data_IF_701451114218
#
_entry.id   IF_701451114218
#
_cell.length_a   1.000
_cell.length_b   1.000
_cell.length_c   1.000
_cell.angle_alpha   90.00
_cell.angle_beta   90.00
_cell.angle_gamma   90.00
#
_symmetry.space_group_name_H-M   'P 1'
#
loop_
_entity.id
_entity.type
_entity.pdbx_description
1 polymer ?
#
# COMPACT_ATOMS: atom_id res chain seq x y z
N UNK A 1 27.89 14.27 -2.74
CA UNK A 1 27.30 13.69 -2.73
C UNK A 1 26.88 13.18 -1.47
N UNK A 2 25.68 13.23 -0.61
CA UNK A 2 25.84 12.71 1.17
C UNK A 2 25.50 11.35 1.21
N UNK A 3 26.08 10.84 2.31
CA UNK A 3 25.82 9.30 2.36
C UNK A 3 24.64 9.20 3.16
N UNK A 4 23.78 8.05 3.20
CA UNK A 4 22.65 8.05 3.74
C UNK A 4 22.90 6.47 4.21
N UNK A 5 22.32 6.38 5.59
CA UNK A 5 21.67 5.02 5.98
C UNK A 5 19.92 5.77 6.18
N UNK A 6 19.36 4.14 5.91
CA UNK A 6 18.04 4.08 6.61
C UNK A 6 17.63 3.32 7.66
N UNK A 7 16.79 3.73 8.43
CA UNK A 7 16.58 3.11 9.83
C UNK A 7 15.14 2.40 9.40
N UNK A 8 15.05 0.88 8.49
CA UNK A 8 14.24 0.27 8.43
C UNK A 8 14.92 -1.11 7.27
N UNK A 9 14.39 -2.46 7.39
CA UNK A 9 14.57 -3.55 6.14
C UNK A 9 13.36 -3.92 5.94
N UNK A 10 11.95 -3.06 6.25
CA UNK A 10 10.85 -3.78 5.33
C UNK A 10 10.66 -2.64 4.00
N UNK A 11 9.02 -3.21 3.71
CA UNK A 11 9.00 -2.82 2.49
C UNK A 11 8.94 -1.15 2.24
N UNK A 12 8.83 -0.37 3.68
CA UNK A 12 8.87 0.61 3.56
C UNK A 12 10.43 1.57 3.51
N UNK A 13 11.32 0.73 3.58
CA UNK A 13 13.06 0.97 4.04
C UNK A 13 13.32 0.64 2.35
N UNK A 14 12.57 -0.39 1.95
CA UNK A 14 13.14 -0.77 0.31
C UNK A 14 12.66 0.12 -0.25
N UNK A 15 11.52 0.73 -0.42
CA UNK A 15 10.79 1.83 -1.38
C UNK A 15 11.49 2.98 -1.17
N UNK A 16 11.67 3.94 -0.07
CA UNK A 16 12.74 4.65 0.47
C UNK A 16 13.76 5.04 -0.26
N UNK A 17 14.59 3.77 -0.56
CA UNK A 17 15.55 3.31 -0.97
C UNK A 17 15.60 3.57 -2.07
N UNK A 18 14.97 2.87 -3.33
CA UNK A 18 14.62 2.86 -4.14
C UNK A 18 14.23 4.40 -4.81
N UNK A 19 13.91 5.51 -4.02
CA UNK A 19 13.72 6.87 -3.83
C UNK A 19 14.48 7.79 -3.91
N UNK A 20 15.55 7.42 -3.48
CA UNK A 20 16.86 8.14 -2.91
C UNK A 20 17.53 8.77 -4.59
N UNK A 21 17.95 9.83 -5.09
CA UNK A 21 18.39 10.63 -5.99
C UNK A 21 19.87 10.26 -6.15
N UNK A 22 20.01 9.37 -6.68
CA UNK A 22 21.39 8.79 -6.70
C UNK A 22 22.75 9.74 -7.29
N UNK A 23 22.11 10.97 -7.61
CA UNK A 23 23.11 12.21 -7.41
C UNK A 23 23.40 12.99 -6.62
N UNK A 24 22.50 12.82 -5.66
CA UNK A 24 22.92 14.12 -4.48
C UNK A 24 22.94 12.61 -3.10
N UNK A 25 22.44 11.77 -3.23
CA UNK A 25 22.39 10.82 -1.68
C UNK A 25 23.57 9.68 -2.44
N UNK A 26 23.87 8.58 -1.26
CA UNK A 26 24.43 7.67 -1.92
C UNK A 26 24.24 6.83 -0.49
N UNK A 27 23.22 5.79 -0.62
CA UNK A 27 23.34 4.44 0.28
C UNK A 27 24.22 3.76 0.54
N UNK A 28 24.74 3.64 2.06
CA UNK A 28 25.95 3.33 2.70
C UNK A 28 25.42 2.27 3.34
N UNK A 29 24.17 1.89 3.96
CA UNK A 29 23.66 1.30 4.79
C UNK A 29 22.01 1.13 5.11
N UNK A 30 21.41 0.21 5.38
CA UNK A 30 20.30 -0.11 6.21
C UNK A 30 20.01 -1.00 7.33
N UNK A 31 19.47 -0.42 8.45
CA UNK A 31 19.69 -1.27 9.63
C UNK A 31 17.91 -1.37 10.36
N UNK A 32 17.65 -2.39 11.15
CA UNK A 32 16.58 -2.44 11.68
C UNK A 32 17.21 -3.34 13.03
N UNK A 33 16.08 -2.83 14.30
CA UNK A 33 16.45 -3.30 15.68
C UNK A 33 15.84 -4.71 15.76
N UNK A 34 14.88 -5.20 14.78
CA UNK A 34 14.24 -6.73 14.76
C UNK A 34 15.25 -7.90 14.42
N UNK A 35 15.67 -8.49 15.21
CA UNK A 35 16.33 -9.54 14.76
C UNK A 35 15.33 -10.79 14.31
N UNK A 36 14.20 -10.70 14.62
CA UNK A 36 13.64 -11.84 13.29
C UNK A 36 13.58 -10.87 11.93
N UNK A 37 13.62 -9.75 11.34
CA UNK A 37 13.21 -9.80 10.32
C UNK A 37 14.42 -10.17 9.53
N UNK A 38 16.16 -10.03 10.92
CA UNK A 38 16.96 -10.83 9.89
C UNK A 38 16.96 -11.82 9.56
N UNK A 39 16.10 -13.09 9.81
CA UNK A 39 15.59 -14.63 9.99
C UNK A 39 14.78 -14.35 8.76
N UNK A 40 13.34 -13.73 8.01
CA UNK A 40 13.24 -13.60 6.79
C UNK A 40 14.13 -13.46 6.00
N UNK A 41 15.54 -13.19 5.90
CA UNK A 41 16.64 -12.40 4.82
C UNK A 41 17.76 -13.72 4.93
N UNK A 42 17.36 -14.41 6.32
CA UNK A 42 18.49 -15.68 6.25
C UNK A 42 17.93 -16.83 5.48
N UNK A 43 19.30 -17.36 4.61
CA UNK A 43 19.00 -18.82 4.09
C UNK A 43 18.88 -19.54 5.12
N UNK A 44 17.31 -19.97 5.67
CA UNK A 44 17.33 -21.10 6.98
C UNK A 44 17.90 -22.48 6.43
N UNK A 45 18.37 -22.69 5.20
CA UNK A 45 19.11 -24.13 5.30
C UNK A 45 20.31 -23.67 5.22
N UNK A 46 20.89 -22.57 5.29
CA UNK A 46 22.39 -22.62 5.89
C UNK A 46 23.04 -22.21 6.87
N UNK A 47 21.61 -20.88 7.86
CA UNK A 47 22.21 -20.15 9.11
C UNK A 47 23.14 -18.78 8.61
N UNK A 48 23.40 -18.77 7.40
CA UNK A 48 24.10 -17.64 7.01
C UNK A 48 22.77 -16.12 7.04
N UNK A 49 23.62 -15.14 7.84
CA UNK A 49 23.06 -13.86 7.95
C UNK A 49 22.89 -13.15 6.53
N UNK A 50 21.90 -13.02 5.73
CA UNK A 50 22.04 -11.92 4.33
C UNK A 50 22.84 -10.79 5.28
N UNK A 51 24.24 -10.38 4.44
CA UNK A 51 24.31 -8.84 4.48
C UNK A 51 24.01 -7.75 3.87
N UNK A 52 23.16 -8.46 2.33
CA UNK A 52 22.09 -7.01 1.50
C UNK A 52 20.94 -8.14 0.88
N UNK A 53 20.09 -7.25 0.74
CA UNK A 53 18.92 -7.60 0.46
C UNK A 53 19.19 -6.35 -1.15
N UNK A 54 19.15 -7.21 -2.20
CA UNK A 54 18.78 -6.10 -3.54
C UNK A 54 19.97 -5.51 -3.96
N UNK A 55 21.05 -5.71 -3.45
CA UNK A 55 22.55 -5.42 -3.25
C UNK A 55 22.42 -4.35 -2.59
N UNK A 56 21.55 -4.09 -1.74
CA UNK A 56 21.44 -2.76 -0.55
C UNK A 56 22.28 -3.74 0.84
N UNK A 57 23.37 -2.96 1.68
CA UNK A 57 23.64 -3.61 2.78
C UNK A 57 22.84 -3.58 3.93
N UNK A 58 22.68 -4.50 4.67
CA UNK A 58 21.97 -4.89 5.82
C UNK A 58 22.58 -4.99 7.28
N UNK A 59 21.84 -4.31 8.09
CA UNK A 59 23.06 -4.60 9.38
C UNK A 59 22.57 -4.18 10.53
N UNK A 60 22.75 -4.63 11.81
CA UNK A 60 22.04 -3.72 13.16
C UNK A 60 22.05 -2.36 12.94
N UNK A 61 20.85 -1.96 13.41
CA UNK A 61 20.56 -0.87 13.48
C UNK A 61 21.47 0.52 14.28
N UNK A 62 22.28 -0.27 15.37
CA UNK A 62 23.33 0.36 16.01
C UNK A 62 24.65 0.48 14.76
N UNK A 63 25.29 -0.58 14.37
CA UNK A 63 26.09 -0.55 13.12
C UNK A 63 25.39 0.49 12.32
N UNK A 64 24.39 0.39 11.46
CA UNK A 64 24.29 1.72 10.88
C UNK A 64 24.05 2.94 10.96
N UNK A 65 23.93 3.03 12.26
CA UNK A 65 24.34 4.65 13.01
C UNK A 65 25.63 4.74 13.15
N UNK A 66 26.25 3.60 13.33
CA UNK A 66 27.74 4.04 13.76
C UNK A 66 28.38 4.06 12.33
N UNK A 67 28.12 3.94 11.36
CA UNK A 67 28.77 4.46 9.67
C UNK A 67 28.71 5.90 9.75
N UNK A 68 27.87 6.46 10.94
CA UNK A 68 28.32 8.28 10.58
C UNK A 68 27.68 8.65 9.56
N UNK A 69 26.31 8.32 8.77
CA UNK A 69 25.93 9.11 7.46
C UNK A 69 25.85 10.45 7.91
N UNK A 70 26.06 11.24 6.16
CA UNK A 70 25.16 12.61 6.35
C UNK A 70 23.93 13.32 6.93
N UNK A 71 23.39 11.53 6.62
CA UNK A 71 21.42 11.57 6.60
C UNK A 71 20.97 10.48 7.00
N UNK A 72 20.82 10.20 8.13
CA UNK A 72 19.96 8.93 8.63
C UNK A 72 17.92 9.42 8.59
N UNK A 73 17.67 8.15 7.68
CA UNK A 73 16.54 8.27 7.28
C UNK A 73 15.98 7.47 8.20
N UNK A 74 14.77 7.69 9.11
CA UNK A 74 13.89 7.36 9.51
C UNK A 74 12.87 6.84 8.81
N UNK A 75 12.61 5.09 8.57
CA UNK A 75 11.68 4.81 7.32
C UNK A 75 10.76 3.83 8.26
N UNK A 76 9.90 4.50 9.59
CA UNK A 76 8.44 4.20 10.18
C UNK A 76 7.53 5.17 9.81
N UNK A 77 6.31 4.25 9.97
CA UNK A 77 5.06 5.47 9.70
C UNK A 77 4.39 5.13 11.19
N UNK A 78 4.78 4.81 12.09
CA UNK A 78 4.01 3.77 13.53
C UNK A 78 4.75 5.37 14.45
N UNK A 79 4.62 6.21 15.16
CA UNK A 79 5.01 7.01 15.80
C UNK A 79 6.09 6.35 17.45
N UNK A 80 5.68 5.51 18.12
CA UNK A 80 6.31 4.57 19.04
C UNK A 80 7.86 4.31 18.25
N UNK A 81 7.72 3.39 16.87
CA UNK A 81 8.76 3.16 16.47
C UNK A 81 9.52 4.34 16.15
N UNK A 82 9.16 5.14 15.78
CA UNK A 82 9.99 6.58 14.70
C UNK A 82 10.65 7.03 16.10
N UNK A 83 10.02 7.08 17.07
CA UNK A 83 11.05 7.96 18.28
C UNK A 83 11.92 7.01 18.95
N UNK A 84 11.24 5.98 18.97
CA UNK A 84 12.60 4.65 19.55
C UNK A 84 13.92 4.57 18.95
N UNK A 85 13.81 4.49 17.26
CA UNK A 85 14.66 4.58 16.49
C UNK A 85 15.64 5.90 16.66
N UNK A 86 14.69 6.75 17.12
CA UNK A 86 15.62 8.44 16.86
C UNK A 86 16.28 8.27 18.22
N UNK A 87 15.81 7.94 19.59
CA UNK A 87 16.31 8.07 20.69
C UNK A 87 17.73 6.79 20.49
N UNK A 88 17.48 5.53 19.76
CA UNK A 88 18.55 4.95 19.94
C UNK A 88 19.65 5.40 18.70
N UNK A 89 19.42 6.24 17.84
CA UNK A 89 20.58 7.11 16.94
C UNK A 89 21.12 7.95 17.78
N UNK A 90 20.41 9.17 18.78
CA UNK A 90 20.98 10.26 19.53
C UNK A 90 21.86 9.71 20.83
N UNK A 91 21.03 7.90 21.32
CA UNK A 91 22.15 7.57 22.01
C UNK A 91 23.52 7.20 21.32
N UNK A 92 22.91 6.84 20.68
CA UNK A 92 24.59 6.44 19.56
C UNK A 92 25.61 7.41 19.71
N UNK A 93 25.46 8.31 19.52
CA UNK A 93 25.68 9.92 19.09
C UNK A 93 25.74 11.08 17.45
N UNK A 94 24.87 9.93 17.47
CA UNK A 94 24.21 10.64 15.73
C UNK A 94 23.74 12.43 15.96
N UNK A 95 24.63 12.97 15.61
CA UNK A 95 24.53 14.61 15.81
C UNK A 95 24.20 14.98 14.03
N UNK A 96 23.78 14.23 12.77
CA UNK A 96 23.66 14.95 11.67
C UNK A 96 22.13 14.73 11.63
N UNK A 97 21.87 15.02 9.96
CA UNK A 97 20.35 15.35 10.10
C UNK A 97 19.58 13.91 10.12
N UNK A 98 18.48 14.10 10.50
CA UNK A 98 17.84 12.82 10.73
C UNK A 98 16.50 13.36 9.59
N UNK A 99 16.16 12.56 8.90
CA UNK A 99 14.60 12.96 7.92
C UNK A 99 13.91 11.96 8.36
N UNK A 100 12.49 12.33 8.99
CA UNK A 100 11.64 11.38 9.05
C UNK A 100 10.46 10.78 8.01
N UNK A 101 9.84 9.69 7.56
CA UNK A 101 9.18 9.49 6.76
C UNK A 101 8.09 9.69 6.97
N UNK A 102 7.45 9.58 8.32
CA UNK A 102 6.23 9.48 8.67
C UNK A 102 6.14 11.44 8.68
N UNK A 103 6.63 12.12 8.96
CA UNK A 103 6.26 13.64 8.49
C UNK A 103 6.34 13.93 6.93
N UNK A 104 6.86 13.58 6.41
CA UNK A 104 7.07 13.73 4.91
C UNK A 104 5.37 13.14 4.33
N UNK A 105 5.35 11.97 4.66
CA UNK A 105 3.79 11.36 4.36
C UNK A 105 2.47 11.91 4.83
N UNK A 106 2.49 13.12 5.86
CA UNK A 106 1.68 13.33 6.37
C UNK A 106 1.40 14.67 5.73
N UNK A 107 2.73 15.40 5.33
CA UNK A 107 2.81 16.57 4.11
C UNK A 107 2.47 16.34 2.83
N UNK A 108 3.03 15.11 2.42
CA UNK A 108 2.87 15.05 0.84
C UNK A 108 2.62 13.57 0.69
N UNK A 109 1.65 13.58 -0.16
CA UNK A 109 0.94 12.10 0.05
C UNK A 109 0.98 12.15 -2.06
N UNK A 110 1.97 11.24 -2.54
CA UNK A 110 2.14 10.95 -3.89
C UNK A 110 0.69 10.10 -4.41
N UNK A 111 -0.20 9.31 -3.63
CA UNK A 111 -1.00 8.92 -4.05
C UNK A 111 -2.62 9.78 -3.87
N UNK A 112 -2.50 10.58 -3.31
CA UNK A 112 -3.28 11.83 -3.09
C UNK A 112 -3.12 12.86 -4.66
N UNK A 113 -1.90 12.89 -4.97
CA UNK A 113 -1.41 13.78 -6.33
C UNK A 113 -2.38 12.52 -7.20
N UNK A 114 -1.96 11.30 -7.50
CA UNK A 114 -2.11 10.68 -8.33
C UNK A 114 -3.66 10.84 -8.59
N UNK A 115 -4.66 10.15 -7.45
CA UNK A 115 -5.78 10.73 -7.95
C UNK A 115 -6.30 11.90 -8.30
N UNK A 116 -6.13 12.84 -8.15
CA UNK A 116 -6.44 14.34 -8.12
C UNK A 116 -6.26 14.08 -10.17
N UNK A 117 -5.05 13.90 -10.44
CA UNK A 117 -4.74 14.66 -11.92
C UNK A 117 -5.45 13.26 -12.58
N UNK A 118 -5.75 11.58 -12.10
CA UNK A 118 -6.03 10.65 -13.08
C UNK A 118 -7.36 11.05 -12.81
N UNK A 119 -8.14 11.45 -11.88
CA UNK A 119 -9.98 11.96 -11.97
C UNK A 119 -10.48 12.59 -13.02
N UNK A 120 -9.08 13.82 -13.02
CA UNK A 120 -9.50 14.92 -13.78
C UNK A 120 -8.82 14.36 -15.34
N UNK A 121 -8.38 13.59 -15.52
CA UNK A 121 -8.09 13.45 -16.82
C UNK A 121 -9.42 12.28 -17.56
N UNK A 122 -9.42 11.12 -16.62
CA UNK A 122 -11.05 10.10 -16.94
C UNK A 122 -12.27 11.38 -17.21
N UNK A 123 -12.10 11.85 -16.30
CA UNK A 123 -13.42 13.16 -16.63
C UNK A 123 -13.30 13.93 -17.76
N UNK A 124 -12.00 14.45 -18.35
CA UNK A 124 -11.49 14.85 -19.17
C UNK A 124 -11.71 14.54 -20.62
N UNK A 125 -11.62 12.80 -20.67
CA UNK A 125 -11.49 11.74 -21.90
C UNK A 125 -13.29 11.27 -21.80
N UNK A 126 -14.16 11.86 -21.10
CA UNK A 126 -15.44 11.00 -20.95
C UNK A 126 -15.72 9.73 -20.55
N UNK A 127 -14.57 9.14 -19.67
CA UNK A 127 -14.28 7.75 -19.29
C UNK A 127 -15.88 7.57 -18.50
N UNK A 128 -16.84 6.83 -19.44
CA UNK A 128 -17.99 6.22 -18.43
C UNK A 128 -17.82 5.77 -17.33
N UNK A 129 -18.88 5.22 -16.53
CA UNK A 129 -18.74 4.64 -15.52
C UNK A 129 -18.86 4.86 -13.88
N UNK A 130 -19.27 4.01 -12.78
CA UNK A 130 -19.19 5.08 -11.59
C UNK A 130 -17.99 4.50 -11.04
N UNK A 131 -17.46 5.08 -9.64
CA UNK A 131 -16.74 5.25 -9.06
C UNK A 131 -16.50 3.83 -7.97
N UNK A 132 -15.59 3.13 -7.76
CA UNK A 132 -15.94 2.40 -6.01
C UNK A 132 -14.60 2.21 -5.70
N UNK A 133 -14.39 1.93 -4.63
CA UNK A 133 -13.18 1.81 -3.43
C UNK A 133 -13.70 -0.07 -2.54
N UNK A 134 -12.81 -0.55 -2.72
CA UNK A 134 -12.62 -1.98 -1.90
C UNK A 134 -11.81 -1.74 -1.23
N UNK A 135 -12.33 -2.17 0.82
CA UNK A 135 -11.04 -1.60 1.11
C UNK A 135 -10.96 -0.46 1.73
N UNK A 136 -12.46 0.38 2.47
CA UNK A 136 -12.16 1.62 2.41
C UNK A 136 -11.75 2.29 3.96
N UNK A 137 -11.75 1.36 4.84
CA UNK A 137 -10.85 1.40 6.43
C UNK A 137 -11.77 2.52 7.23
N UNK A 138 -11.42 4.16 7.28
CA UNK A 138 -11.50 4.99 7.56
C UNK A 138 -12.11 6.06 6.88
N UNK A 139 -12.15 5.80 5.59
CA UNK A 139 -12.52 6.81 4.36
C UNK A 139 -11.59 7.75 4.29
N UNK A 140 -10.71 7.83 3.69
CA UNK A 140 -9.40 8.67 3.44
C UNK A 140 -9.29 9.05 2.19
N UNK A 141 -9.27 7.85 1.12
CA UNK A 141 -9.64 7.89 0.16
C UNK A 141 -10.76 7.64 -0.74
N UNK A 142 -11.81 7.25 0.33
CA UNK A 142 -13.38 7.52 -0.22
C UNK A 142 -13.53 9.25 -0.15
N UNK A 143 -13.43 9.92 1.11
CA UNK A 143 -13.26 11.16 0.82
C UNK A 143 -12.85 12.11 -0.62
N UNK A 144 -11.95 11.62 -0.90
CA UNK A 144 -10.93 12.45 -2.03
C UNK A 144 -11.64 11.87 -2.84
N UNK A 145 -12.32 10.75 -3.48
CA UNK A 145 -12.90 10.16 -4.49
C UNK A 145 -14.67 11.18 -4.81
N UNK A 146 -14.79 11.36 -3.39
CA UNK A 146 -16.18 12.35 -3.40
C UNK A 146 -16.60 13.18 -4.01
N UNK A 147 -15.49 13.66 -3.72
CA UNK A 147 -15.12 15.13 -3.92
C UNK A 147 -14.54 15.46 -5.82
N UNK A 148 -13.52 14.51 -5.78
CA UNK A 148 -13.13 14.26 -7.34
C UNK A 148 -13.54 14.00 -8.31
N UNK A 149 -14.92 12.78 -8.23
CA UNK A 149 -16.19 12.73 -8.94
C UNK A 149 -17.10 12.68 -8.46
N UNK A 150 -17.72 14.46 -8.36
CA UNK A 150 -19.24 14.50 -7.80
C UNK A 150 -20.26 13.70 -8.28
N UNK A 151 -20.63 13.70 -9.98
CA UNK A 151 -21.35 13.45 -10.38
C UNK A 151 -21.29 12.00 -10.99
N UNK A 152 -20.40 11.31 -10.22
CA UNK A 152 -20.39 9.82 -10.18
C UNK A 152 -20.87 9.40 -8.93
N UNK A 153 -21.73 7.67 -8.49
CA UNK A 153 -22.10 7.26 -7.86
C UNK A 153 -20.68 6.89 -6.84
N UNK A 154 -20.30 6.51 -6.19
CA UNK A 154 -19.56 6.01 -5.38
C UNK A 154 -19.70 4.76 -4.29
N UNK A 155 -19.28 3.55 -4.88
CA UNK A 155 -19.79 2.23 -4.25
C UNK A 155 -18.51 2.60 -3.22
N UNK A 156 -18.48 1.98 -1.89
CA UNK A 156 -17.87 1.45 -0.82
C UNK A 156 -18.07 0.38 -0.04
N UNK A 157 -16.96 -0.53 -0.23
CA UNK A 157 -16.92 -1.92 0.21
C UNK A 157 -16.07 -2.49 1.16
N UNK A 158 -16.41 -3.00 2.34
CA UNK A 158 -15.52 -2.90 3.47
C UNK A 158 -16.41 -3.50 4.15
N UNK A 159 -15.99 -4.90 5.15
CA UNK A 159 -16.34 -5.39 6.21
C UNK A 159 -16.64 -4.50 7.58
N UNK A 160 -16.13 -3.29 7.74
CA UNK A 160 -15.97 -2.72 9.05
C UNK A 160 -15.44 -3.66 10.39
N UNK A 161 -14.74 -4.84 10.12
CA UNK A 161 -15.02 -5.91 10.95
C UNK A 161 -13.37 -5.96 10.84
N UNK A 162 -12.66 -5.61 10.00
CA UNK A 162 -11.11 -5.87 9.73
C UNK A 162 -10.91 -6.95 8.68
N UNK A 163 -9.73 -7.72 8.80
CA UNK A 163 -9.56 -9.21 7.69
C UNK A 163 -10.84 -10.37 8.29
N UNK A 164 -11.63 -10.86 7.35
CA UNK A 164 -12.20 -12.07 7.26
C UNK A 164 -11.50 -12.58 7.57
N UNK A 165 -11.91 -13.95 8.71
CA UNK A 165 -11.15 -15.10 8.97
C UNK A 165 -11.26 -16.34 7.42
N UNK A 166 -11.99 -16.33 6.37
CA UNK A 166 -11.56 -17.06 5.23
C UNK A 166 -11.30 -16.36 4.76
N UNK A 167 -10.89 -15.27 4.74
CA UNK A 167 -9.74 -14.65 3.68
C UNK A 167 -8.20 -15.01 4.43
N UNK A 168 -8.13 -14.03 5.80
CA UNK A 168 -7.14 -15.03 6.59
C UNK A 168 -6.54 -16.54 6.06
N UNK A 169 -7.57 -17.26 6.48
CA UNK A 169 -7.40 -18.87 6.06
C UNK A 169 -6.62 -18.91 4.63
N UNK A 170 -7.05 -18.17 3.52
CA UNK A 170 -6.83 -18.29 2.22
C UNK A 170 -5.10 -17.86 2.16
N UNK A 171 -5.21 -16.70 2.77
CA UNK A 171 -4.17 -16.32 2.96
C UNK A 171 -2.36 -17.04 3.54
N UNK A 172 -3.23 -17.87 4.92
CA UNK A 172 -2.34 -18.68 5.84
C UNK A 172 -1.99 -19.94 4.45
N UNK A 173 -2.75 -20.44 3.97
CA UNK A 173 -2.70 -21.59 3.30
C UNK A 173 -1.68 -21.61 1.90
N UNK A 174 -1.92 -20.42 1.39
CA UNK A 174 -0.67 -19.82 0.31
C UNK A 174 0.57 -19.53 0.78
N UNK A 175 0.60 -19.58 1.86
CA UNK A 175 1.97 -19.08 2.56
C UNK A 175 2.38 -17.63 2.53
N UNK A 176 0.78 -16.69 1.93
CA UNK A 176 1.38 -15.27 1.41
C UNK A 176 1.82 -14.22 2.27
N UNK A 177 1.32 -14.39 3.76
CA UNK A 177 1.67 -13.92 4.77
C UNK A 177 0.70 -14.44 6.48
N UNK A 178 1.46 -13.60 7.44
CA UNK A 178 1.07 -14.40 8.62
C UNK A 178 -0.35 -13.15 9.29
N UNK A 179 -1.03 -13.07 8.50
CA UNK A 179 -2.28 -12.07 8.86
C UNK A 179 -3.39 -12.35 9.92
N UNK A 180 -4.06 -11.59 10.32
CA UNK A 180 -4.48 -11.47 11.88
C UNK A 180 -6.18 -11.56 11.39
N UNK A 181 -6.97 -12.27 11.85
CA UNK A 181 -8.37 -11.96 11.94
C UNK A 181 -8.71 -10.62 12.10
N UNK A 182 -9.77 -9.61 12.39
CA UNK A 182 -10.30 -8.48 12.96
C UNK A 182 -8.77 -7.51 12.51
N UNK A 183 -7.78 -7.76 12.29
CA UNK A 183 -6.58 -6.28 12.25
C UNK A 183 -7.20 -5.86 11.22
N UNK A 184 -7.26 -4.53 11.31
CA UNK A 184 -7.95 -3.25 10.48
C UNK A 184 -9.27 -2.77 11.37
N UNK A 185 -10.07 -3.27 12.20
CA UNK A 185 -11.13 -3.11 12.88
C UNK A 185 -10.91 -1.77 13.45
N UNK A 186 -12.44 -1.53 13.76
CA UNK A 186 -12.36 -0.16 14.51
C UNK A 186 -12.86 1.03 13.62
N UNK A 187 -13.37 0.85 12.86
CA UNK A 187 -13.67 1.48 11.85
C UNK A 187 -15.67 1.21 11.70
N UNK A 188 -16.33 2.78 11.24
CA UNK A 188 -17.70 2.11 11.21
C UNK A 188 -18.06 2.91 10.50
N UNK A 189 -18.93 2.56 9.24
CA UNK A 189 -19.77 3.24 8.27
C UNK A 189 -20.61 4.09 8.32
N UNK A 190 -21.17 4.80 9.56
CA UNK A 190 -22.52 5.73 10.06
C UNK A 190 -20.83 6.94 10.12
N UNK A 191 -19.95 6.63 10.02
CA UNK A 191 -18.76 7.82 10.84
C UNK A 191 -17.92 8.14 9.24
N UNK A 192 -18.01 7.41 8.46
CA UNK A 192 -17.59 7.09 7.57
C UNK A 192 -18.36 7.94 6.18
N UNK A 193 -19.68 7.66 6.37
CA UNK A 193 -20.63 8.62 5.75
C UNK A 193 -20.89 9.82 6.55
N UNK A 194 -20.94 9.99 7.76
CA UNK A 194 -20.79 11.34 8.10
C UNK A 194 -19.44 12.20 7.96
N UNK A 195 -18.45 11.73 7.05
CA UNK A 195 -17.36 12.31 6.63
C UNK A 195 -17.33 12.61 5.15
N UNK A 196 -18.49 12.58 4.50
CA UNK A 196 -18.60 12.38 3.32
C UNK A 196 -19.21 13.80 2.48
N UNK A 197 -18.58 14.50 1.90
CA UNK A 197 -19.32 15.81 1.51
C UNK A 197 -20.48 15.63 0.77
N UNK A 198 -20.22 14.73 -0.15
CA UNK A 198 -21.53 14.28 -1.30
C UNK A 198 -22.27 13.37 -0.84
N UNK A 199 -23.03 13.15 0.54
CA UNK A 199 -23.19 11.82 0.87
C UNK A 199 -24.25 11.10 -0.55
N UNK A 200 -25.06 11.98 -0.83
CA UNK A 200 -26.06 11.65 -2.06
C UNK A 200 -25.22 10.83 -2.76
N UNK A 201 -24.34 10.57 -3.05
CA UNK A 201 -23.53 9.60 -4.22
C UNK A 201 -23.01 8.45 -3.65
N UNK A 202 -22.91 8.49 -2.13
CA UNK A 202 -22.34 7.44 -1.82
C UNK A 202 -23.41 6.02 -1.36
N UNK A 203 -22.67 5.06 -1.61
CA UNK A 203 -23.40 3.80 -1.76
C UNK A 203 -22.44 2.96 -1.25
N UNK A 204 -22.66 2.33 0.70
CA UNK A 204 -21.78 1.72 1.29
C UNK A 204 -22.27 0.14 1.28
N UNK A 205 -21.41 -0.20 1.22
CA UNK A 205 -21.75 -2.00 0.75
C UNK A 205 -20.58 -2.89 1.90
N UNK A 206 -21.56 -2.74 3.42
CA UNK A 206 -20.62 -3.43 5.03
C UNK A 206 -20.96 -4.86 4.08
N UNK A 207 -19.80 -5.95 4.45
CA UNK A 207 -19.83 -7.16 4.69
C UNK A 207 -18.45 -7.48 3.52
N UNK A 208 -18.40 -9.08 3.50
CA UNK A 208 -17.56 -9.75 2.92
C UNK A 208 -17.45 -9.63 1.29
N UNK A 209 -16.70 -9.17 0.19
CA UNK A 209 -16.59 -9.01 -0.90
C UNK A 209 -16.45 -10.62 -1.35
N UNK A 210 -16.98 -10.52 -2.26
CA UNK A 210 -17.89 -10.40 -3.36
C UNK A 210 -19.14 -10.75 -3.25
N UNK A 211 -19.59 -10.84 -1.78
CA UNK A 211 -21.35 -11.37 -1.93
C UNK A 211 -22.23 -9.73 -1.46
N UNK A 212 -21.38 -8.70 -1.30
CA UNK A 212 -21.90 -7.15 -0.68
C UNK A 212 -22.40 -6.84 -2.72
N UNK A 213 -21.58 -7.33 -3.82
CA UNK A 213 -21.85 -6.77 -4.99
C UNK A 213 -22.83 -7.38 -5.87
N UNK A 214 -23.98 -8.65 -5.35
CA UNK A 214 -24.63 -9.37 -6.07
C UNK A 214 -25.78 -8.78 -6.89
N UNK A 215 -26.09 -7.17 -7.07
CA UNK A 215 -27.49 -6.12 -7.36
C UNK A 215 -26.51 -5.03 -8.25
N UNK A 216 -25.12 -4.94 -8.58
CA UNK A 216 -24.80 -3.88 -9.17
C UNK A 216 -23.53 -4.39 -10.29
N UNK A 217 -24.08 -6.37 -10.82
CA UNK A 217 -23.50 -6.58 -11.77
C UNK A 217 -23.26 -6.06 -13.27
N UNK A 218 -24.33 -5.32 -13.22
CA UNK A 218 -24.78 -4.28 -14.69
C UNK A 218 -23.76 -2.63 -14.74
N UNK A 219 -23.41 -2.52 -13.30
CA UNK A 219 -22.88 -1.33 -13.18
C UNK A 219 -21.44 -1.51 -14.13
N UNK A 220 -20.93 -0.10 -14.92
CA UNK A 220 -19.63 -0.28 -15.13
C UNK A 220 -18.72 0.84 -14.35
N UNK A 221 -17.72 0.96 -14.47
CA UNK A 221 -16.69 1.94 -13.50
C UNK A 221 -15.62 2.18 -14.16
N UNK A 222 -15.32 3.73 -13.88
CA UNK A 222 -14.05 4.47 -14.84
C UNK A 222 -13.14 4.38 -13.90
N UNK A 223 -13.06 4.42 -12.39
CA UNK A 223 -11.92 3.80 -11.77
C UNK A 223 -12.43 2.83 -10.35
N UNK A 224 -11.51 2.43 -9.67
CA UNK A 224 -11.73 1.65 -8.71
C UNK A 224 -10.28 1.63 -7.89
N UNK A 225 -10.63 2.08 -6.27
CA UNK A 225 -9.30 2.18 -5.68
C UNK A 225 -9.52 0.43 -4.72
N UNK A 226 -8.12 -0.37 -4.98
CA UNK A 226 -8.47 -1.44 -3.96
C UNK A 226 -7.36 -1.88 -3.22
N UNK A 227 -7.61 -1.85 -1.96
CA UNK A 227 -6.70 -1.64 -0.33
C UNK A 227 -6.82 -2.83 0.36
N UNK A 228 -7.12 -3.61 0.10
CA UNK A 228 -7.78 -5.05 0.83
C UNK A 228 -6.49 -5.90 1.16
N UNK A 229 -5.29 -5.51 0.79
CA UNK A 229 -4.50 -6.16 1.36
C UNK A 229 -3.78 -7.70 1.64
N UNK A 230 -5.26 -8.82 1.68
CA UNK A 230 -4.84 -10.02 0.98
C UNK A 230 -5.42 -10.48 -0.23
N UNK A 231 -5.02 -12.00 -0.45
CA UNK A 231 -5.10 -12.99 -2.01
C UNK A 231 -6.96 -12.88 -2.15
N UNK A 232 -7.70 -13.42 -1.65
CA UNK A 232 -8.94 -13.78 -1.95
C UNK A 232 -9.46 -12.49 -2.07
N UNK A 233 -9.49 -11.02 -1.15
CA UNK A 233 -10.59 -10.09 -1.70
C UNK A 233 -9.89 -9.34 -2.54
N UNK A 234 -8.79 -9.70 -3.06
CA UNK A 234 -7.81 -9.01 -4.04
C UNK A 234 -8.16 -9.55 -6.20
N UNK A 235 -8.51 -10.75 -5.53
CA UNK A 235 -8.38 -11.35 -7.00
C UNK A 235 -10.13 -11.60 -6.55
N UNK A 236 -10.80 -11.87 -5.85
CA UNK A 236 -12.39 -11.44 -6.16
C UNK A 236 -12.33 -9.61 -7.13
N UNK A 237 -11.83 -9.30 -6.00
CA UNK A 237 -12.50 -7.31 -6.50
C UNK A 237 -11.23 -7.74 -7.67
N UNK A 238 -10.54 -7.28 -8.24
CA UNK A 238 -10.41 -7.77 -9.51
C UNK A 238 -11.00 -8.54 -10.69
N UNK A 239 -11.04 -9.49 -10.64
CA UNK A 239 -12.34 -10.53 -11.32
C UNK A 239 -13.90 -9.88 -11.42
N UNK A 240 -14.28 -9.27 -10.37
CA UNK A 240 -15.51 -8.76 -10.50
C UNK A 240 -15.59 -7.42 -11.34
N UNK A 241 -14.32 -5.90 -11.10
CA UNK A 241 -14.36 -5.08 -11.40
C UNK A 241 -13.75 -5.05 -12.81
N UNK A 242 -12.55 -5.79 -13.35
CA UNK A 242 -11.63 -5.44 -14.43
C UNK A 242 -12.67 -6.10 -15.60
N UNK A 243 -13.52 -6.78 -15.56
CA UNK A 243 -14.50 -6.32 -16.77
C UNK A 243 -15.46 -5.95 -17.06
N UNK A 244 -15.67 -5.08 -15.79
CA UNK A 244 -16.50 -3.97 -15.58
C UNK A 244 -15.90 -2.43 -16.10
N UNK A 245 -15.37 -2.85 -16.23
CA UNK A 245 -14.19 -1.14 -16.48
C UNK A 245 -14.59 -0.67 -17.94
N UNK A 246 -15.13 0.54 -17.62
CA UNK A 246 -14.98 0.69 -19.30
C UNK A 246 -13.86 1.11 -19.60
N UNK A 247 -14.07 1.92 -21.27
CA UNK A 247 -12.88 1.69 -21.64
C UNK A 247 -11.58 2.78 -21.83
N UNK A 248 -10.52 2.66 -21.08
CA UNK A 248 -9.37 3.45 -20.47
C UNK A 248 -9.65 3.64 -18.97
N UNK A 249 -10.88 2.97 -18.47
CA UNK A 249 -11.13 2.82 -16.76
C UNK A 249 -9.56 2.29 -15.87
N UNK A 250 -9.42 2.61 -14.91
CA UNK A 250 -8.37 2.31 -14.56
C UNK A 250 -8.97 1.87 -13.04
N UNK A 251 -8.08 0.67 -12.35
CA UNK A 251 -7.66 0.15 -11.24
C UNK A 251 -6.77 0.87 -10.56
N UNK A 252 -6.42 0.87 -9.10
CA UNK A 252 -5.44 1.35 -8.36
C UNK A 252 -5.35 0.66 -7.48
N UNK A 253 -4.34 -0.44 -7.51
CA UNK A 253 -4.45 -1.49 -6.58
C UNK A 253 -3.05 -1.36 -6.01
N UNK A 254 -3.28 -1.03 -4.63
CA UNK A 254 -1.92 -0.67 -3.49
C UNK A 254 -1.75 -2.31 -3.11
N UNK A 255 -0.44 -1.99 -2.32
CA UNK A 255 0.00 -3.14 -2.09
C UNK A 255 0.82 -4.15 -3.01
N UNK A 256 0.82 -3.71 -4.60
CA UNK A 256 1.23 -4.99 -5.34
C UNK A 256 2.88 -5.25 -5.00
N UNK A 257 3.64 -4.12 -5.29
CA UNK A 257 4.66 -4.53 -4.36
C UNK A 257 5.53 -5.00 -3.26
N UNK A 258 4.49 -5.43 -2.27
CA UNK A 258 4.41 -4.94 -0.46
C UNK A 258 5.05 -6.96 -0.71
N UNK A 259 5.89 -6.80 0.47
CA UNK A 259 6.71 -8.07 0.83
C UNK A 259 5.70 -8.74 2.09
N UNK A 260 5.09 -7.67 2.78
CA UNK A 260 4.14 -7.95 4.03
C UNK A 260 3.14 -8.80 3.47
N UNK A 261 2.16 -8.68 2.59
CA UNK A 261 1.17 -9.66 2.29
C UNK A 261 1.41 -9.77 0.81
N UNK A 262 1.96 -10.94 0.35
CA UNK A 262 2.45 -11.34 -1.55
C UNK A 262 1.27 -11.57 -1.87
N UNK A 263 0.05 -11.91 -1.22
CA UNK A 263 -1.31 -12.53 -1.44
C UNK A 263 -1.55 -11.61 -2.52
N UNK A 264 -1.38 -10.25 -2.52
CA UNK A 264 -2.05 -9.11 -3.53
C UNK A 264 -0.92 -9.45 -4.67
N UNK A 265 0.48 -9.64 -4.86
CA UNK A 265 0.89 -9.65 -6.58
C UNK A 265 0.25 -10.89 -7.12
N UNK A 266 0.22 -11.88 -6.24
CA UNK A 266 -0.51 -13.54 -6.45
C UNK A 266 -1.25 -13.47 -6.81
N UNK A 267 -2.54 -12.57 -6.79
CA UNK A 267 -3.72 -12.86 -6.96
C UNK A 267 -3.69 -12.04 -8.45
N UNK A 268 -2.86 -11.42 -8.66
CA UNK A 268 -2.63 -10.20 -10.04
C UNK A 268 -2.27 -11.45 -11.16
N UNK A 269 -1.04 -12.60 -10.89
CA UNK A 269 0.04 -13.70 -11.24
C UNK A 269 -1.31 -14.20 -12.09
N UNK A 270 -2.54 -14.70 -10.99
CA UNK A 270 -3.53 -15.52 -11.24
C UNK A 270 -5.28 -14.93 -12.19
N UNK A 271 -5.43 -13.66 -11.96
CA UNK A 271 -5.68 -12.76 -12.88
C UNK A 271 -5.30 -13.14 -14.59
N UNK A 272 -3.88 -12.54 -14.41
CA UNK A 272 -3.16 -12.60 -15.82
C UNK A 272 -3.32 -13.99 -16.54
N UNK A 273 -3.45 -15.27 -15.66
CA UNK A 273 -3.27 -16.48 -16.58
C UNK A 273 -5.19 -17.04 -17.12
N UNK A 274 -5.50 -15.66 -17.39
CA UNK A 274 -7.18 -15.94 -17.16
C UNK A 274 -7.46 -14.55 -18.42
N UNK A 275 -6.71 -13.64 -18.51
CA UNK A 275 -7.28 -12.21 -18.98
C UNK A 275 -5.52 -12.17 -20.41
N UNK A 276 -4.37 -12.89 -19.72
CA UNK A 276 -3.41 -12.31 -20.13
C UNK A 276 -2.57 -11.46 -19.57
N UNK A 277 -1.14 -10.76 -19.66
CA UNK A 277 -0.19 -10.08 -19.36
C UNK A 277 -1.41 -8.43 -18.86
N UNK A 278 -1.36 -8.12 -17.79
CA UNK A 278 -1.77 -6.75 -17.54
C UNK A 278 -1.02 -5.41 -17.60
N UNK A 279 -1.42 -4.63 -18.62
CA UNK A 279 -0.34 -3.32 -18.69
C UNK A 279 -0.83 -2.77 -16.72
N UNK A 280 0.10 -3.04 -15.96
CA UNK A 280 0.46 -2.82 -14.60
C UNK A 280 1.60 -1.15 -15.16
N UNK A 281 0.89 0.05 -14.57
CA UNK A 281 2.42 0.80 -14.58
C UNK A 281 2.60 1.48 -12.77
N UNK A 282 3.50 1.17 -12.18
CA UNK A 282 3.62 1.71 -10.71
C UNK A 282 3.00 2.97 -10.57
N UNK A 283 2.87 3.53 -9.44
CA UNK A 283 2.45 4.48 -9.29
C UNK A 283 3.78 5.41 -8.57
N UNK A 284 4.73 4.73 -7.97
CA UNK A 284 5.58 4.85 -7.01
C UNK A 284 5.54 6.09 -5.61
N UNK A 285 4.33 5.16 -5.25
CA UNK A 285 4.02 5.69 -3.58
C UNK A 285 4.86 4.91 -3.02
N UNK A 286 4.64 5.21 -1.85
CA UNK A 286 5.38 4.14 -0.18
C UNK A 286 4.10 2.90 -0.12
N UNK A 287 3.12 2.62 -0.65
CA UNK A 287 2.12 1.96 -0.56
C UNK A 287 2.22 0.58 -1.65
N UNK A 288 3.39 0.61 -2.83
CA UNK A 288 3.52 -0.07 -3.88
C UNK A 288 2.16 -0.41 -4.38
N UNK A 289 1.43 0.79 -5.07
CA UNK A 289 0.60 0.58 -5.53
C UNK A 289 1.17 0.90 -6.74
N UNK A 290 -0.17 0.62 -8.00
CA UNK A 290 0.28 0.03 -9.50
C UNK A 290 -1.29 0.49 -9.77
N UNK A 291 -1.18 0.91 -10.82
CA UNK A 291 -2.36 1.67 -12.17
C UNK A 291 -2.58 -0.04 -12.80
N UNK A 292 -3.37 -0.33 -13.29
CA UNK A 292 -3.72 -1.44 -14.11
C UNK A 292 -5.29 -0.56 -15.24
N UNK A 293 -4.44 -0.92 -16.39
CA UNK A 293 -5.57 0.12 -17.61
C UNK A 293 -5.97 -0.58 -18.17
N UNK A 294 -7.97 -0.48 -17.91
CA UNK A 294 -8.59 -1.32 -18.94
C UNK A 294 -8.30 -0.79 -20.44
N UNK A 295 -8.09 -1.28 -21.40
CA UNK A 295 -8.14 -1.39 -22.84
C UNK A 295 -9.45 -1.10 -23.33
#
# INVERSE_FOLDING_TARGET
MKTVVILSTDNLGMTVADMLNPREMKLVGMGDTRQETWNVFSDLEKGELKEEIEGMPIMPADLAVALQPDVLVIAATDSEKSHALEYMAIRAGFLNDIVFIRDLREQFSIRCSVLRRLCRRLTGLGVEGNVAELGCYRGDTSWQLNVLMPDRKLYLFDTFEGFDERDVDMERKLGCSDAQTGLYSGTDKEKLMERMPLPGQVVIRKGWFPETAFDIEDETFCLVCMDVCLYQPTLAGLEFFFPRMGRGGVILLSGCSGTRYRGVAKAVEDLETRYGALLMLPVGDLDGTVMIVHP
#
